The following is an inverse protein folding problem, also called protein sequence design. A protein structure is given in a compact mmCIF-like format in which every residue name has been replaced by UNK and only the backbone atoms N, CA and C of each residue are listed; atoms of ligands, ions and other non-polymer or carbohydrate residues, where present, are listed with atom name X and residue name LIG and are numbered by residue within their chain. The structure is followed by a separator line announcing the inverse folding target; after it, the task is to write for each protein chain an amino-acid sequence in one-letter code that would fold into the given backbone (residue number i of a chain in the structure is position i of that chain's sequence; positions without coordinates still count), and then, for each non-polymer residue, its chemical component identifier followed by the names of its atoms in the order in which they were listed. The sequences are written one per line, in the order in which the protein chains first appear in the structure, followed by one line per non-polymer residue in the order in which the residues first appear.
data_IF_671020006679
#
_entry.id   IF_671020006679
#
_cell.length_a   1.000
_cell.length_b   1.000
_cell.length_c   1.000
_cell.angle_alpha   90.00
_cell.angle_beta   90.00
_cell.angle_gamma   90.00
#
_symmetry.space_group_name_H-M   'P 1'
#
loop_
_entity.id
_entity.type
_entity.pdbx_description
1 polymer ?
#
# COMPACT_ATOMS: atom_id res chain seq x y z
N UNK A 1 5.11 -2.25 2.40
CA UNK A 1 5.19 -0.83 1.80
C UNK A 1 6.52 -1.76 1.06
N UNK A 2 6.82 -1.21 0.03
CA UNK A 2 7.80 -1.57 -1.15
C UNK A 2 8.84 -0.41 -0.30
N UNK A 3 10.08 -1.62 -0.46
CA UNK A 3 11.81 -1.09 -0.06
C UNK A 3 12.17 0.15 -1.32
N UNK A 4 11.43 0.05 -2.42
CA UNK A 4 11.33 1.34 -3.57
C UNK A 4 10.88 2.36 -2.98
N UNK A 5 10.64 2.98 -2.39
CA UNK A 5 10.32 3.96 -1.62
C UNK A 5 11.29 4.85 -0.76
N UNK A 6 12.67 4.08 -0.48
CA UNK A 6 13.37 4.46 0.53
C UNK A 6 14.39 5.51 -0.55
N UNK A 7 14.25 6.80 -0.74
CA UNK A 7 14.96 7.42 -1.09
C UNK A 7 15.96 7.63 -0.02
N UNK A 8 17.79 6.81 -0.31
CA UNK A 8 18.98 7.29 0.59
C UNK A 8 19.07 8.49 0.97
N UNK A 9 18.82 8.74 2.52
CA UNK A 9 18.99 10.10 2.76
C UNK A 9 20.17 9.80 3.17
N UNK A 10 21.03 11.08 2.50
CA UNK A 10 22.51 11.43 2.46
C UNK A 10 22.99 11.83 4.26
N UNK A 11 22.32 11.64 5.18
CA UNK A 11 22.14 12.22 6.44
C UNK A 11 22.64 10.45 7.41
N UNK A 12 22.44 9.41 6.52
CA UNK A 12 21.94 7.94 7.16
C UNK A 12 23.17 7.38 6.50
N UNK A 13 23.57 6.41 7.25
CA UNK A 13 24.91 5.65 7.71
C UNK A 13 25.13 4.47 6.62
N UNK A 14 23.57 4.24 5.72
CA UNK A 14 23.38 3.56 4.66
C UNK A 14 24.40 3.55 3.63
N UNK A 15 25.22 4.68 2.99
CA UNK A 15 26.71 4.76 2.70
C UNK A 15 27.92 4.17 2.68
N UNK A 16 27.59 3.53 3.76
CA UNK A 16 29.27 2.14 4.35
C UNK A 16 28.90 1.29 3.75
N UNK A 17 29.15 0.70 2.70
CA UNK A 17 29.65 -0.41 1.58
C UNK A 17 29.61 -1.80 3.07
N UNK A 18 30.74 -1.61 4.12
CA UNK A 18 30.95 -2.45 5.07
C UNK A 18 30.21 -2.81 5.79
N UNK A 19 29.02 -2.35 5.54
CA UNK A 19 27.68 -2.33 6.55
C UNK A 19 26.22 -2.83 6.24
N UNK A 20 26.68 -3.23 5.25
CA UNK A 20 25.46 -4.26 4.10
C UNK A 20 25.66 -5.35 3.96
N UNK A 21 24.49 -5.75 4.34
CA UNK A 21 24.50 -7.46 4.32
C UNK A 21 24.82 -7.72 3.13
N UNK A 22 25.49 -9.14 2.69
CA UNK A 22 25.91 -9.70 1.58
C UNK A 22 24.67 -10.05 0.52
N UNK A 23 23.75 -10.18 1.16
CA UNK A 23 22.29 -10.30 0.32
C UNK A 23 21.84 -9.12 -0.40
N UNK A 24 22.20 -7.88 -0.18
CA UNK A 24 22.04 -6.68 -0.71
C UNK A 24 22.74 -6.55 -1.56
N UNK A 25 24.17 -6.60 -1.39
CA UNK A 25 25.63 -6.67 -2.55
C UNK A 25 24.96 -7.37 -3.76
N UNK A 26 24.64 -8.59 -3.16
CA UNK A 26 24.33 -9.62 -4.53
C UNK A 26 23.00 -8.92 -5.10
N UNK A 27 22.33 -8.80 -4.38
CA UNK A 27 20.69 -8.11 -5.15
C UNK A 27 21.24 -6.81 -6.04
N UNK A 28 22.27 -6.08 -5.68
CA UNK A 28 22.65 -4.80 -6.37
C UNK A 28 23.27 -5.01 -7.70
N UNK A 29 24.47 -6.18 -7.52
CA UNK A 29 25.27 -6.64 -8.28
C UNK A 29 24.36 -7.01 -9.39
N UNK A 30 23.30 -7.71 -9.63
CA UNK A 30 22.36 -8.49 -10.34
C UNK A 30 21.70 -6.96 -11.29
N UNK A 31 21.13 -6.25 -10.60
CA UNK A 31 20.35 -5.30 -11.01
C UNK A 31 21.21 -4.21 -12.03
N UNK A 32 22.71 -4.20 -11.71
CA UNK A 32 23.65 -3.24 -12.70
C UNK A 32 23.62 -4.27 -13.92
N UNK A 33 23.69 -4.88 -14.22
CA UNK A 33 23.84 -6.36 -15.21
C UNK A 33 22.49 -5.93 -16.31
N UNK A 34 21.54 -5.28 -15.79
CA UNK A 34 20.23 -4.65 -16.80
C UNK A 34 20.47 -3.21 -17.19
N UNK A 35 20.13 -2.97 -18.88
CA UNK A 35 20.23 -1.98 -19.56
C UNK A 35 19.06 -1.43 -19.38
N UNK A 36 19.05 -0.26 -18.15
CA UNK A 36 17.71 0.34 -17.64
C UNK A 36 16.84 1.73 -18.66
N UNK A 37 17.98 1.75 -19.82
CA UNK A 37 16.97 2.96 -21.00
C UNK A 37 16.79 2.59 -22.42
N UNK A 38 16.67 1.23 -22.43
CA UNK A 38 16.43 0.74 -23.74
C UNK A 38 14.68 0.14 -23.29
N UNK A 39 14.21 0.11 -24.37
CA UNK A 39 13.23 -1.26 -24.80
C UNK A 39 13.92 -2.49 -24.00
N UNK A 40 13.19 -3.32 -23.36
CA UNK A 40 13.88 -4.47 -23.26
C UNK A 40 14.41 -5.33 -24.07
N UNK A 41 15.49 -5.17 -24.66
CA UNK A 41 15.64 -6.12 -25.93
C UNK A 41 14.65 -7.65 -25.65
N UNK A 42 14.74 -8.04 -27.04
CA UNK A 42 14.09 -9.51 -26.87
C UNK A 42 14.93 -10.20 -26.01
N UNK A 43 14.80 -11.14 -25.16
CA UNK A 43 15.69 -12.09 -24.28
C UNK A 43 16.55 -12.80 -25.09
N UNK A 44 17.80 -12.50 -25.04
CA UNK A 44 18.52 -13.54 -25.21
C UNK A 44 18.76 -14.99 -24.85
N UNK A 45 19.00 -15.31 -25.20
CA UNK A 45 19.64 -17.05 -24.59
C UNK A 45 20.17 -16.84 -23.44
N UNK A 46 21.05 -16.17 -23.47
CA UNK A 46 22.16 -15.77 -22.07
C UNK A 46 21.15 -15.95 -21.37
N UNK A 47 20.74 -14.26 -21.49
CA UNK A 47 19.21 -14.35 -20.52
C UNK A 47 18.46 -14.71 -20.09
N UNK A 48 18.43 -15.76 -20.60
CA UNK A 48 16.76 -16.75 -20.44
C UNK A 48 17.95 -18.21 -19.50
N UNK A 49 18.68 -18.67 -20.06
CA UNK A 49 19.85 -19.06 -19.34
C UNK A 49 20.46 -18.59 -17.57
N UNK A 50 20.74 -17.13 -17.40
CA UNK A 50 20.36 -17.03 -16.04
C UNK A 50 19.18 -16.53 -15.28
N UNK A 51 18.04 -16.66 -15.74
CA UNK A 51 16.95 -15.87 -14.89
C UNK A 51 16.49 -16.84 -13.99
N UNK A 52 16.03 -16.41 -12.96
CA UNK A 52 15.56 -17.21 -12.06
C UNK A 52 14.40 -18.34 -12.58
N UNK A 53 14.84 -19.64 -12.11
CA UNK A 53 14.18 -21.22 -12.71
C UNK A 53 13.03 -21.70 -12.20
N UNK A 54 12.59 -21.31 -10.97
CA UNK A 54 11.92 -21.82 -10.00
C UNK A 54 10.28 -21.81 -10.06
N UNK A 55 10.37 -20.33 -10.01
CA UNK A 55 8.93 -19.35 -9.99
C UNK A 55 8.80 -18.36 -11.40
N UNK A 56 9.84 -18.65 -12.44
CA UNK A 56 9.25 -18.05 -13.66
C UNK A 56 8.40 -17.18 -14.12
N UNK A 57 7.90 -16.57 -14.38
CA UNK A 57 6.67 -16.07 -15.03
C UNK A 57 7.08 -16.19 -16.70
N UNK A 58 8.11 -16.04 -17.08
CA UNK A 58 8.89 -16.48 -18.39
C UNK A 58 8.06 -17.35 -18.72
N UNK A 59 7.36 -17.09 -20.15
CA UNK A 59 6.79 -18.41 -21.13
C UNK A 59 7.51 -19.51 -21.51
N UNK A 60 9.09 -19.14 -21.60
CA UNK A 60 10.02 -20.50 -22.44
C UNK A 60 10.53 -20.83 -21.35
N UNK A 61 10.31 -20.48 -20.03
CA UNK A 61 10.70 -21.04 -18.29
C UNK A 61 9.48 -22.25 -17.54
N UNK A 62 8.48 -21.65 -18.50
CA UNK A 62 7.26 -22.46 -17.71
C UNK A 62 7.18 -23.72 -18.71
N UNK A 63 6.57 -24.85 -17.58
CA UNK A 63 6.10 -26.48 -18.47
C UNK A 63 5.07 -26.84 -18.35
N UNK A 64 4.58 -27.54 -19.47
CA UNK A 64 3.41 -27.89 -19.88
C UNK A 64 2.71 -28.91 -18.81
N UNK A 65 2.25 -28.95 -17.86
CA UNK A 65 1.89 -30.02 -17.45
C UNK A 65 0.43 -30.33 -16.90
N UNK A 66 -0.26 -31.00 -17.39
CA UNK A 66 -1.69 -31.62 -16.89
C UNK A 66 -2.80 -30.52 -17.75
N UNK A 67 -2.18 -30.04 -19.38
CA UNK A 67 -3.06 -28.94 -19.93
C UNK A 67 -3.03 -27.07 -19.40
N UNK A 68 -2.00 -27.31 -18.90
CA UNK A 68 -1.92 -26.08 -18.36
C UNK A 68 -0.64 -25.70 -18.16
N UNK A 69 0.30 -24.45 -18.75
CA UNK A 69 1.61 -24.57 -18.27
C UNK A 69 2.17 -23.64 -17.03
N UNK A 70 3.04 -24.49 -16.39
CA UNK A 70 3.27 -23.99 -14.82
C UNK A 70 4.41 -23.73 -14.39
N UNK A 71 4.87 -22.70 -13.59
CA UNK A 71 6.93 -22.59 -13.22
C UNK A 71 6.94 -24.04 -12.55
N UNK A 72 7.97 -24.40 -12.93
CA UNK A 72 8.76 -25.62 -12.60
C UNK A 72 8.32 -26.14 -11.24
N UNK A 73 8.29 -25.00 -10.22
CA UNK A 73 8.03 -25.69 -8.97
C UNK A 73 6.84 -26.11 -8.29
N UNK A 74 5.96 -25.02 -9.26
CA UNK A 74 4.40 -26.10 -8.97
C UNK A 74 4.52 -27.49 -9.87
N UNK A 75 4.89 -27.77 -10.77
CA UNK A 75 5.19 -29.17 -11.63
C UNK A 75 6.09 -29.95 -10.51
N UNK A 76 6.75 -29.85 -9.84
CA UNK A 76 7.63 -30.32 -8.65
C UNK A 76 6.93 -29.86 -7.23
N UNK A 77 5.67 -29.90 -7.54
CA UNK A 77 5.46 -29.78 -5.72
C UNK A 77 5.68 -30.26 -4.71
N UNK A 78 5.36 -31.78 -4.80
CA UNK A 78 5.31 -32.51 -3.47
C UNK A 78 7.20 -32.78 -3.45
N UNK A 79 7.91 -32.57 -3.94
CA UNK A 79 9.22 -32.34 -3.43
C UNK A 79 10.04 -30.80 -3.03
N UNK A 80 8.69 -29.97 -2.89
CA UNK A 80 9.31 -28.37 -2.48
C UNK A 80 10.25 -28.23 -1.06
N UNK A 81 10.01 -29.00 -0.24
CA UNK A 81 11.32 -28.63 0.62
C UNK A 81 12.83 -29.30 0.49
N UNK A 82 12.76 -30.19 -0.31
CA UNK A 82 13.93 -30.48 -1.36
C UNK A 82 14.67 -29.62 -2.21
N UNK A 83 13.53 -28.90 -3.12
CA UNK A 83 13.86 -27.83 -3.80
C UNK A 83 14.38 -26.79 -3.28
N UNK A 84 13.79 -26.43 -2.47
CA UNK A 84 14.43 -24.98 -1.46
C UNK A 84 15.69 -25.55 -0.91
N UNK A 85 16.02 -26.88 -0.83
CA UNK A 85 17.37 -27.23 -0.03
C UNK A 85 18.40 -27.00 -1.41
N UNK A 86 17.76 -27.93 -2.65
CA UNK A 86 18.40 -27.50 -3.43
C UNK A 86 19.09 -26.18 -4.06
N UNK A 87 18.22 -24.95 -3.60
CA UNK A 87 18.53 -23.63 -3.94
C UNK A 87 19.84 -23.28 -3.14
N UNK A 88 18.99 -23.71 -1.93
CA UNK A 88 20.17 -22.73 -0.42
C UNK A 88 21.29 -23.35 -0.53
N UNK A 89 21.83 -24.96 -1.11
CA UNK A 89 22.95 -25.78 -0.70
C UNK A 89 23.62 -25.86 -2.26
N UNK A 90 23.50 -26.10 -3.37
CA UNK A 90 23.94 -26.17 -4.44
C UNK A 90 23.98 -25.02 -5.43
N UNK A 91 23.21 -24.16 -5.20
CA UNK A 91 23.06 -22.31 -5.87
C UNK A 91 22.07 -22.63 -7.17
N UNK A 92 21.39 -23.89 -7.55
CA UNK A 92 20.67 -23.83 -8.59
C UNK A 92 19.34 -22.60 -8.77
N UNK A 93 20.03 -21.80 -9.15
CA UNK A 93 19.02 -20.87 -9.35
C UNK A 93 18.33 -20.30 -10.88
N UNK A 94 19.35 -20.85 -11.88
CA UNK A 94 18.79 -21.03 -13.37
C UNK A 94 19.38 -22.08 -13.98
N UNK A 95 19.52 -21.93 -15.37
CA UNK A 95 19.71 -23.07 -16.00
C UNK A 95 21.32 -23.23 -16.54
N UNK A 96 21.97 -22.00 -16.37
CA UNK A 96 23.56 -22.05 -16.20
C UNK A 96 23.99 -22.84 -15.27
N UNK A 97 23.48 -22.14 -14.18
CA UNK A 97 23.94 -23.46 -13.11
C UNK A 97 23.61 -25.10 -12.76
N UNK A 98 22.84 -25.40 -14.00
CA UNK A 98 23.06 -26.96 -14.08
C UNK A 98 23.70 -27.51 -14.69
N UNK A 99 24.71 -26.46 -15.52
CA UNK A 99 26.24 -26.88 -16.52
C UNK A 99 26.85 -27.46 -15.88
N UNK A 100 27.85 -28.43 -16.63
CA UNK A 100 29.17 -28.46 -16.09
C UNK A 100 30.38 -27.64 -15.87
N UNK A 101 31.15 -28.00 -15.62
CA UNK A 101 32.65 -27.11 -15.40
C UNK A 101 33.00 -26.98 -16.81
N UNK A 102 32.98 -27.94 -17.65
CA UNK A 102 33.20 -27.68 -19.25
C UNK A 102 32.21 -27.04 -20.04
N UNK A 103 31.55 -25.76 -19.22
CA UNK A 103 30.11 -25.25 -19.87
C UNK A 103 28.91 -26.50 -21.30
N UNK A 104 29.31 -27.75 -20.43
CA UNK A 104 28.27 -28.75 -21.60
C UNK A 104 27.18 -28.52 -20.19
N UNK A 105 25.67 -29.03 -21.42
CA UNK A 105 24.45 -29.76 -20.38
C UNK A 105 25.27 -31.23 -20.15
N UNK A 106 24.89 -31.01 -18.74
CA UNK A 106 25.56 -32.57 -17.91
C UNK A 106 24.98 -33.71 -18.41
N UNK A 107 25.12 -35.14 -18.64
CA UNK A 107 24.26 -36.53 -18.40
C UNK A 107 23.32 -36.27 -17.03
N UNK A 108 22.28 -37.10 -16.96
CA UNK A 108 21.58 -37.67 -16.58
C UNK A 108 22.06 -38.19 -15.10
N UNK A 109 23.31 -39.11 -15.26
CA UNK A 109 24.45 -39.49 -14.04
C UNK A 109 25.18 -38.37 -13.93
N UNK A 110 25.95 -37.92 -14.47
CA UNK A 110 26.40 -36.31 -13.82
C UNK A 110 25.81 -35.92 -12.87
N UNK A 111 24.40 -34.69 -13.35
CA UNK A 111 23.85 -34.26 -12.57
C UNK A 111 23.04 -35.06 -11.13
N UNK A 112 22.69 -36.33 -11.34
CA UNK A 112 22.49 -37.35 -10.04
C UNK A 112 23.82 -37.39 -9.58
N UNK A 113 25.05 -37.65 -9.68
CA UNK A 113 26.05 -37.48 -9.10
C UNK A 113 26.57 -36.23 -8.13
N UNK A 114 26.02 -35.43 -8.93
CA UNK A 114 26.67 -33.76 -8.74
C UNK A 114 25.60 -33.55 -7.58
N UNK A 115 24.21 -34.04 -7.24
CA UNK A 115 23.17 -33.56 -6.19
C UNK A 115 23.60 -34.51 -5.26
N UNK A 116 23.66 -35.93 -5.46
CA UNK A 116 24.24 -36.92 -4.35
C UNK A 116 25.06 -36.53 -3.01
N UNK A 117 26.17 -35.88 -3.90
CA UNK A 117 27.56 -35.47 -3.24
C UNK A 117 26.91 -34.45 -2.09
N UNK A 118 25.99 -34.01 -1.94
CA UNK A 118 25.80 -32.97 -0.67
C UNK A 118 24.09 -33.42 0.07
N UNK A 119 23.44 -33.92 -0.92
CA UNK A 119 22.46 -34.74 -0.21
C UNK A 119 22.40 -36.10 0.95
N UNK A 120 23.29 -36.18 1.16
CA UNK A 120 23.91 -36.98 2.45
C UNK A 120 23.40 -36.28 3.65
N UNK A 121 23.51 -34.79 3.56
CA UNK A 121 23.05 -34.13 4.31
C UNK A 121 21.59 -33.49 5.34
N UNK A 122 20.91 -34.10 3.70
CA UNK A 122 19.41 -33.77 4.23
C UNK A 122 18.35 -34.89 4.77
N UNK A 123 17.78 -33.84 6.28
CA UNK A 123 16.83 -34.88 6.77
C UNK A 123 15.58 -35.14 6.05
N UNK A 124 15.32 -35.08 4.86
CA UNK A 124 13.90 -35.39 4.80
C UNK A 124 13.62 -36.48 3.46
N UNK A 125 12.54 -37.26 3.17
CA UNK A 125 12.67 -37.94 2.30
C UNK A 125 12.58 -37.59 0.74
N UNK A 126 14.04 -38.12 0.14
CA UNK A 126 15.09 -37.48 -0.90
C UNK A 126 13.87 -38.06 -2.00
N UNK A 127 13.88 -37.05 -3.34
CA UNK A 127 13.60 -37.92 -4.33
C UNK A 127 13.94 -39.58 -4.69
N UNK A 128 13.50 -40.63 -5.24
CA UNK A 128 13.64 -41.86 -5.32
C UNK A 128 14.69 -41.95 -6.89
N UNK A 129 14.06 -40.68 -7.25
CA UNK A 129 14.87 -40.75 -8.72
C UNK A 129 15.00 -39.75 -9.10
N UNK A 130 15.97 -38.59 -9.81
CA UNK A 130 16.18 -37.79 -10.74
C UNK A 130 15.28 -37.47 -11.98
N UNK A 131 15.08 -38.29 -12.56
CA UNK A 131 14.79 -38.25 -13.96
C UNK A 131 14.00 -37.41 -14.42
N UNK A 132 12.56 -36.90 -12.98
CA UNK A 132 11.60 -36.13 -13.48
C UNK A 132 12.29 -34.89 -13.82
N UNK A 133 12.71 -34.34 -12.95
CA UNK A 133 13.24 -33.02 -12.71
C UNK A 133 14.49 -32.49 -13.82
N UNK A 134 15.23 -33.78 -14.06
CA UNK A 134 16.47 -33.40 -14.85
C UNK A 134 15.82 -33.69 -16.45
N UNK A 135 14.87 -34.20 -16.86
CA UNK A 135 13.71 -34.13 -17.45
C UNK A 135 13.41 -32.93 -18.13
N UNK A 136 12.68 -32.36 -16.86
CA UNK A 136 11.80 -30.94 -16.93
C UNK A 136 12.66 -29.84 -17.45
N UNK A 137 14.09 -29.80 -16.72
CA UNK A 137 15.55 -29.07 -17.11
C UNK A 137 15.73 -28.98 -18.56
N UNK A 138 16.03 -30.12 -18.43
CA UNK A 138 16.43 -30.42 -20.36
C UNK A 138 15.07 -29.82 -21.39
N UNK A 139 14.42 -29.93 -21.06
CA UNK A 139 12.93 -29.86 -22.52
C UNK A 139 12.89 -27.86 -22.03
N UNK A 140 13.06 -27.49 -20.78
CA UNK A 140 13.29 -26.12 -20.71
C UNK A 140 14.33 -25.25 -21.52
N UNK A 141 15.80 -26.39 -21.56
CA UNK A 141 16.61 -25.68 -22.45
C UNK A 141 16.10 -26.09 -24.13
N UNK A 142 16.18 -27.30 -24.17
CA UNK A 142 15.95 -27.75 -25.33
C UNK A 142 14.75 -26.99 -25.69
N UNK A 143 13.90 -26.23 -25.38
CA UNK A 143 12.87 -24.95 -25.77
C UNK A 143 13.89 -23.49 -26.26
N UNK A 144 14.84 -23.69 -25.19
CA UNK A 144 15.15 -22.07 -25.76
C UNK A 144 16.84 -22.56 -26.96
N UNK A 145 17.41 -23.58 -27.00
CA UNK A 145 18.20 -23.75 -28.31
C UNK A 145 17.77 -23.41 -30.18
N UNK A 146 16.77 -23.94 -30.33
CA UNK A 146 16.31 -23.71 -31.63
C UNK A 146 15.82 -22.17 -31.79
N UNK A 147 15.58 -21.53 -30.81
CA UNK A 147 14.62 -19.97 -31.20
C UNK A 147 15.80 -18.59 -31.64
N UNK A 148 17.32 -19.36 -30.64
CA UNK A 148 17.88 -18.12 -30.97
C UNK A 148 19.44 -18.09 -31.75
N UNK A 149 19.48 -19.06 -32.48
CA UNK A 149 21.13 -19.34 -33.10
C UNK A 149 22.04 -18.93 -32.24
N UNK A 150 22.91 -20.13 -31.37
CA UNK A 150 24.24 -20.29 -31.07
C UNK A 150 25.44 -20.06 -31.82
N UNK A 151 25.72 -18.76 -31.57
CA UNK A 151 27.24 -18.66 -31.91
C UNK A 151 27.92 -17.80 -30.56
N UNK A 152 28.83 -18.59 -29.96
CA UNK A 152 29.57 -17.99 -28.94
C UNK A 152 28.97 -17.13 -27.59
N UNK A 153 28.22 -18.39 -26.95
CA UNK A 153 27.37 -18.42 -25.21
C UNK A 153 28.49 -17.84 -24.47
N UNK A 154 30.48 -17.94 -24.53
CA UNK A 154 31.35 -17.87 -23.63
C UNK A 154 32.70 -16.85 -24.25
N UNK A 155 32.58 -15.84 -25.04
CA UNK A 155 33.51 -14.95 -25.28
C UNK A 155 33.84 -14.75 -23.33
N UNK A 156 34.93 -14.52 -23.00
CA UNK A 156 35.81 -14.55 -22.02
C UNK A 156 35.12 -13.47 -20.42
N UNK A 157 35.01 -13.56 -19.88
CA UNK A 157 34.23 -12.58 -19.11
C UNK A 157 35.82 -11.71 -18.66
N UNK A 158 35.57 -10.16 -19.05
CA UNK A 158 36.37 -9.00 -18.44
C UNK A 158 36.33 -9.33 -16.95
N UNK A 159 37.54 -9.12 -16.66
CA UNK A 159 37.86 -8.98 -14.76
C UNK A 159 37.28 -7.99 -14.37
N UNK A 160 36.88 -8.39 -12.75
CA UNK A 160 35.29 -8.24 -12.32
C UNK A 160 35.99 -6.43 -11.79
N UNK A 161 35.26 -5.30 -12.63
CA UNK A 161 35.50 -3.94 -11.68
C UNK A 161 35.64 -4.18 -10.36
N UNK A 162 36.32 -3.55 -9.19
CA UNK A 162 35.73 -3.93 -8.32
C UNK A 162 34.94 -2.91 -7.55
N UNK A 163 33.77 -3.25 -7.11
CA UNK A 163 32.05 -1.99 -7.26
C UNK A 163 31.77 -1.30 -8.75
N UNK A 164 30.56 -2.03 -9.14
CA UNK A 164 30.13 -1.46 -10.45
C UNK A 164 29.41 0.00 -10.11
N UNK A 165 29.05 0.66 -8.77
CA UNK A 165 28.47 2.00 -8.60
C UNK A 165 29.14 2.87 -7.26
N UNK A 166 30.06 3.28 -7.90
CA UNK A 166 31.32 4.27 -7.20
C UNK A 166 31.30 5.46 -8.18
N UNK A 167 30.55 6.71 -7.78
CA UNK A 167 30.12 7.88 -8.48
C UNK A 167 31.56 8.82 -7.61
N UNK A 168 32.34 9.21 -7.98
CA UNK A 168 33.30 10.21 -7.32
C UNK A 168 31.95 11.59 -7.37
N UNK A 169 31.99 11.81 -6.40
CA UNK A 169 31.07 13.19 -5.64
C UNK A 169 32.11 14.05 -5.03
N UNK A 170 32.31 15.35 -4.92
CA UNK A 170 32.75 16.49 -4.34
C UNK A 170 33.24 16.36 -2.27
N UNK A 171 32.26 15.19 -2.01
CA UNK A 171 32.36 14.70 -0.77
C UNK A 171 32.68 13.19 -0.59
N UNK A 172 33.53 12.46 -2.14
CA UNK A 172 33.90 10.95 -1.83
C UNK A 172 32.74 10.10 -2.37
N UNK A 173 33.67 8.96 -2.83
CA UNK A 173 32.91 7.93 -3.30
C UNK A 173 31.21 7.57 -3.05
N UNK A 174 30.53 7.49 -3.70
CA UNK A 174 28.64 6.92 -3.20
C UNK A 174 28.51 5.77 -4.39
N UNK A 175 27.54 4.80 -3.87
CA UNK A 175 27.40 4.19 -4.23
C UNK A 175 26.40 3.35 -5.09
N UNK A 176 25.14 4.47 -5.10
CA UNK A 176 24.24 4.78 -5.90
C UNK A 176 24.15 5.80 -6.66
N UNK A 177 23.48 5.25 -8.10
CA UNK A 177 23.36 6.53 -8.96
C UNK A 177 21.90 7.54 -8.60
N UNK A 178 22.32 8.30 -8.45
CA UNK A 178 21.07 9.60 -8.01
C UNK A 178 19.88 9.23 -8.92
N UNK A 179 19.15 8.41 -8.56
CA UNK A 179 17.96 8.34 -9.35
C UNK A 179 16.82 9.38 -9.36
N UNK A 180 16.67 10.42 -10.01
CA UNK A 180 15.77 11.30 -10.43
C UNK A 180 14.19 10.86 -10.26
N UNK A 181 13.34 11.09 -9.31
CA UNK A 181 12.22 10.39 -9.44
C UNK A 181 11.45 9.80 -11.18
N UNK A 182 11.81 10.80 -12.18
CA UNK A 182 11.09 10.24 -13.44
C UNK A 182 12.20 9.06 -13.94
N UNK A 183 13.19 8.80 -13.80
CA UNK A 183 14.15 7.41 -13.52
C UNK A 183 13.34 6.82 -13.61
N UNK A 184 12.56 6.51 -11.88
CA UNK A 184 11.82 5.35 -11.29
C UNK A 184 10.67 5.18 -12.03
N UNK A 185 9.84 6.23 -12.78
CA UNK A 185 8.62 5.45 -13.64
C UNK A 185 9.12 4.73 -14.58
N UNK A 186 10.30 4.44 -15.35
CA UNK A 186 10.06 3.76 -16.19
C UNK A 186 10.63 2.14 -15.83
N UNK A 187 10.89 1.97 -14.60
CA UNK A 187 10.98 0.85 -13.89
C UNK A 187 10.35 -0.18 -13.79
N UNK A 188 8.91 0.31 -13.51
CA UNK A 188 7.82 -0.62 -14.03
C UNK A 188 7.12 -0.65 -15.10
N UNK A 189 7.51 -2.29 -15.54
CA UNK A 189 6.77 -2.27 -16.27
C UNK A 189 5.08 -2.26 -16.22
N UNK A 190 4.85 -1.08 -18.09
CA UNK A 190 3.48 -0.39 -17.75
C UNK A 190 2.15 -1.65 -17.80
N UNK A 191 1.61 -1.17 -16.57
CA UNK A 191 0.75 -1.96 -16.74
C UNK A 191 -0.42 -2.57 -18.00
N UNK A 192 -1.02 -3.44 -18.47
CA UNK A 192 -1.56 -3.33 -19.60
C UNK A 192 -1.94 -2.24 -19.82
N UNK A 193 -2.44 -2.29 -21.01
CA UNK A 193 -2.71 -0.90 -21.69
C UNK A 193 -4.44 -0.74 -21.65
N UNK A 194 -5.05 -1.42 -20.83
CA UNK A 194 -6.38 -0.92 -20.30
C UNK A 194 -5.68 0.56 -19.33
N UNK A 195 -6.79 1.10 -19.35
CA UNK A 195 -6.17 2.26 -18.75
C UNK A 195 -7.17 2.01 -17.31
N UNK A 196 -6.28 1.50 -16.01
CA UNK A 196 -6.88 1.08 -15.17
C UNK A 196 -8.00 2.10 -14.67
N UNK A 197 -9.01 2.25 -14.20
CA UNK A 197 -9.48 2.90 -14.40
C UNK A 197 -9.44 4.18 -12.74
N UNK A 198 -9.45 5.45 -12.92
CA UNK A 198 -8.42 5.98 -11.65
C UNK A 198 -9.71 5.34 -10.27
N UNK A 199 -9.13 5.31 -9.49
CA UNK A 199 -10.47 4.44 -8.39
C UNK A 199 -11.45 5.89 -8.16
N UNK A 200 -11.35 7.14 -8.46
CA UNK A 200 -12.25 8.19 -8.44
C UNK A 200 -12.94 8.20 -9.56
N UNK A 201 -12.89 7.80 -11.16
CA UNK A 201 -13.74 7.19 -11.57
C UNK A 201 -14.73 6.32 -11.42
N UNK A 202 -14.88 5.45 -10.51
CA UNK A 202 -15.77 4.70 -9.42
C UNK A 202 -17.02 5.58 -9.09
N UNK A 203 -16.54 6.67 -8.39
CA UNK A 203 -16.83 7.95 -7.62
C UNK A 203 -18.17 8.86 -8.70
N UNK A 204 -17.91 8.57 -9.76
CA UNK A 204 -18.45 9.74 -10.70
C UNK A 204 -18.31 10.74 -10.68
N UNK A 205 -16.75 11.17 -10.26
CA UNK A 205 -15.86 12.33 -10.90
C UNK A 205 -15.04 12.16 -12.34
N UNK A 206 -15.83 13.03 -13.21
CA UNK A 206 -14.89 13.26 -14.44
C UNK A 206 -13.51 13.05 -13.99
N UNK A 207 -12.42 12.79 -15.36
CA UNK A 207 -11.14 12.40 -15.19
C UNK A 207 -10.39 13.80 -14.90
N UNK A 208 -11.08 14.98 -16.17
CA UNK A 208 -10.53 16.43 -15.57
C UNK A 208 -10.71 16.78 -14.42
N UNK A 209 -11.62 16.63 -13.56
CA UNK A 209 -11.80 17.44 -12.16
C UNK A 209 -11.49 16.55 -11.17
N UNK A 210 -10.54 15.54 -11.41
CA UNK A 210 -9.99 14.41 -10.70
C UNK A 210 -8.80 15.13 -10.31
N UNK A 211 -7.61 16.01 -10.47
CA UNK A 211 -6.98 16.61 -10.27
C UNK A 211 -7.57 17.87 -9.19
N UNK A 212 -8.60 18.83 -9.85
CA UNK A 212 -8.91 19.62 -8.85
C UNK A 212 -9.34 19.41 -7.40
N UNK A 213 -10.10 17.84 -7.49
CA UNK A 213 -11.02 17.21 -6.77
C UNK A 213 -10.04 16.81 -5.72
N UNK A 214 -8.40 16.07 -5.91
CA UNK A 214 -7.66 15.81 -5.17
C UNK A 214 -6.94 16.74 -4.20
N UNK A 215 -6.98 18.11 -4.99
CA UNK A 215 -6.24 19.35 -4.56
C UNK A 215 -7.01 19.47 -3.23
N UNK A 216 -8.33 19.84 -3.53
CA UNK A 216 -9.43 20.03 -2.48
C UNK A 216 -9.69 19.19 -1.81
N UNK A 217 -9.27 18.06 -1.46
CA UNK A 217 -9.15 16.83 -0.90
C UNK A 217 -8.36 17.06 0.20
N UNK A 218 -7.05 17.11 -0.46
CA UNK A 218 -5.65 17.54 0.54
C UNK A 218 -6.11 18.56 1.11
N UNK A 219 -6.32 19.86 0.97
CA UNK A 219 -6.27 20.98 1.52
C UNK A 219 -7.48 20.70 2.62
N UNK A 220 -8.66 20.19 2.53
CA UNK A 220 -9.42 19.74 3.43
C UNK A 220 -8.77 18.65 4.92
N UNK A 221 -8.26 18.11 4.16
CA UNK A 221 -7.49 17.22 5.35
C UNK A 221 -6.33 17.29 6.07
N UNK A 222 -5.53 18.52 5.36
CA UNK A 222 -4.60 19.07 5.99
C UNK A 222 -4.76 19.19 7.53
N UNK A 223 -5.57 20.06 7.64
CA UNK A 223 -6.22 20.22 9.45
C UNK A 223 -6.51 19.38 10.03
N UNK A 224 -6.92 18.31 9.44
CA UNK A 224 -7.39 17.36 10.36
C UNK A 224 -6.62 16.66 11.04
N UNK A 225 -6.47 15.89 12.03
CA UNK A 225 -5.85 14.50 12.64
C UNK A 225 -5.02 13.46 11.39
N UNK A 226 -3.38 13.62 11.61
CA UNK A 226 -3.13 12.61 10.53
C UNK A 226 -3.47 11.11 10.48
N UNK A 227 -4.11 10.36 11.61
CA UNK A 227 -5.15 8.81 11.69
C UNK A 227 -5.96 9.29 10.64
N UNK A 228 -6.56 10.28 11.13
CA UNK A 228 -8.16 10.24 10.64
C UNK A 228 -8.31 11.02 9.20
N UNK A 229 -7.41 11.93 8.94
CA UNK A 229 -6.93 12.26 7.28
C UNK A 229 -6.67 11.03 6.56
N UNK A 230 -5.80 9.93 7.08
CA UNK A 230 -4.86 8.56 6.53
C UNK A 230 -5.89 7.52 6.25
N UNK A 231 -6.68 7.58 7.40
CA UNK A 231 -8.22 6.92 6.67
C UNK A 231 -9.30 6.79 5.84
N UNK A 232 -9.45 8.41 5.95
CA UNK A 232 -10.56 9.10 5.27
C UNK A 232 -9.74 8.72 3.84
N UNK A 233 -8.33 9.42 3.52
CA UNK A 233 -7.84 9.27 2.16
C UNK A 233 -7.64 7.40 1.75
N UNK A 234 -7.27 6.25 2.60
CA UNK A 234 -7.49 5.03 2.35
C UNK A 234 -8.57 4.69 2.18
N UNK A 235 -9.82 5.49 2.55
CA UNK A 235 -11.15 4.95 2.02
C UNK A 235 -11.58 4.99 0.44
N UNK A 236 -11.48 6.41 0.50
CA UNK A 236 -11.30 7.01 -0.95
C UNK A 236 -10.47 6.24 -2.39
N UNK A 237 -9.45 5.91 -1.68
CA UNK A 237 -8.61 5.02 -2.99
C UNK A 237 -9.08 3.26 -2.63
N UNK A 238 -9.77 3.07 -1.84
CA UNK A 238 -10.30 1.77 -2.16
C UNK A 238 -8.97 0.75 -1.32
N UNK A 239 -8.37 1.75 -0.32
CA UNK A 239 -7.11 0.76 0.25
C UNK A 239 -7.75 0.29 1.69
N UNK A 240 -8.67 0.44 2.09
CA UNK A 240 -9.65 -0.15 3.65
C UNK A 240 -9.56 -1.84 3.04
N UNK A 241 -9.16 -2.77 3.76
CA UNK A 241 -9.63 -3.89 3.38
C UNK A 241 -10.96 -4.55 4.13
N UNK A 242 -12.22 -4.13 3.13
CA UNK A 242 -13.36 -4.76 3.43
C UNK A 242 -13.50 -6.21 3.19
N UNK A 243 -14.72 -6.61 3.77
CA UNK A 243 -14.81 -7.89 3.43
C UNK A 243 -15.20 -8.54 1.96
N UNK A 244 -16.06 -7.27 1.23
CA UNK A 244 -16.06 -8.09 -0.64
C UNK A 244 -14.98 -8.39 -1.00
N UNK A 245 -14.00 -8.14 -0.57
CA UNK A 245 -12.29 -7.94 -1.56
C UNK A 245 -12.03 -9.65 -1.66
N UNK A 246 -12.38 -10.13 0.05
CA UNK A 246 -11.99 -11.32 0.10
C UNK A 246 -12.60 -12.50 -0.49
N UNK A 247 -13.35 -12.47 -1.60
CA UNK A 247 -13.98 -13.35 -2.38
C UNK A 247 -13.25 -14.34 -2.91
N UNK A 248 -12.25 -14.41 -3.25
CA UNK A 248 -11.58 -16.04 -3.55
C UNK A 248 -11.09 -16.70 -2.37
N UNK A 249 -11.50 -16.25 -0.80
CA UNK A 249 -11.11 -16.99 0.48
C UNK A 249 -12.35 -17.92 0.55
N UNK A 250 -13.84 -17.43 0.55
CA UNK A 250 -15.31 -17.94 0.11
C UNK A 250 -15.28 -19.70 0.19
N UNK A 251 -14.09 -20.47 -0.63
CA UNK A 251 -13.76 -21.76 -0.42
C UNK A 251 -13.46 -22.25 1.43
N UNK A 252 -12.60 -21.60 1.93
CA UNK A 252 -11.87 -21.55 3.09
C UNK A 252 -13.38 -21.35 4.11
N UNK A 253 -13.79 -20.30 4.25
CA UNK A 253 -14.68 -19.41 4.97
C UNK A 253 -16.32 -18.81 4.02
N UNK A 254 -16.97 -19.41 3.93
CA UNK A 254 -18.47 -19.08 2.92
C UNK A 254 -18.75 -17.73 3.56
N UNK A 255 -18.82 -17.71 5.25
CA UNK A 255 -19.01 -16.12 5.38
C UNK A 255 -18.08 -15.00 5.41
N UNK A 256 -17.09 -15.50 4.42
CA UNK A 256 -15.63 -14.65 4.60
C UNK A 256 -15.98 -13.03 4.47
N UNK A 257 -17.13 -12.94 3.38
CA UNK A 257 -17.86 -11.80 2.45
C UNK A 257 -18.71 -11.17 3.15
N UNK A 258 -19.21 -11.06 4.58
CA UNK A 258 -20.06 -10.83 5.17
C UNK A 258 -19.98 -9.71 6.45
N UNK A 259 -20.29 -8.96 6.67
CA UNK A 259 -20.28 -7.75 7.70
C UNK A 259 -20.22 -8.31 9.21
N UNK A 260 -18.82 -8.01 9.78
CA UNK A 260 -18.33 -8.58 10.71
C UNK A 260 -19.64 -8.24 11.58
N UNK A 261 -20.37 -6.95 11.76
CA UNK A 261 -21.55 -6.56 12.73
C UNK A 261 -22.73 -7.93 12.67
N UNK A 262 -22.70 -8.93 11.74
CA UNK A 262 -23.41 -10.20 11.63
C UNK A 262 -24.98 -9.45 11.10
N UNK A 263 -25.04 -8.61 10.05
CA UNK A 263 -26.32 -8.05 9.62
C UNK A 263 -26.45 -8.84 8.54
N UNK A 264 -25.79 -10.07 8.15
CA UNK A 264 -25.76 -10.94 7.24
C UNK A 264 -25.74 -9.81 5.44
N UNK A 265 -25.17 -9.32 5.55
CA UNK A 265 -24.97 -8.72 4.25
C UNK A 265 -23.37 -8.53 3.87
N UNK A 266 -22.93 -8.48 2.54
CA UNK A 266 -21.60 -8.46 2.17
C UNK A 266 -21.33 -7.15 2.47
N UNK A 267 -19.96 -7.01 2.89
CA UNK A 267 -19.78 -5.95 3.39
C UNK A 267 -18.59 -5.11 2.35
N UNK A 268 -19.40 -4.38 1.80
CA UNK A 268 -18.78 -3.61 0.80
C UNK A 268 -18.44 -2.05 1.63
N UNK A 269 -17.86 -1.31 1.05
CA UNK A 269 -17.55 0.26 1.72
C UNK A 269 -18.30 0.89 1.98
N UNK A 270 -19.07 1.10 1.26
CA UNK A 270 -20.88 2.03 1.44
C UNK A 270 -21.57 1.15 2.68
N UNK A 271 -21.22 -0.11 2.84
CA UNK A 271 -22.14 -0.79 3.92
C UNK A 271 -21.65 -0.55 5.40
N UNK A 272 -19.99 -1.05 5.23
CA UNK A 272 -19.13 -0.64 6.87
C UNK A 272 -19.04 0.59 6.79
N UNK A 273 -18.98 1.59 6.14
CA UNK A 273 -19.15 2.83 6.43
C UNK A 273 -20.39 4.04 6.69
N UNK A 274 -21.42 3.55 6.01
CA UNK A 274 -22.43 4.18 5.78
C UNK A 274 -23.83 3.37 5.82
N UNK A 275 -24.52 2.47 5.10
CA UNK A 275 -25.98 1.42 5.39
C UNK A 275 -25.99 0.74 6.00
N UNK A 276 -25.12 0.42 6.70
CA UNK A 276 -25.06 -0.83 7.66
C UNK A 276 -25.87 -0.61 8.68
N UNK A 277 -27.17 -1.59 8.71
CA UNK A 277 -28.26 -1.10 10.11
C UNK A 277 -27.69 -1.16 11.70
N UNK A 278 -26.57 -1.58 11.78
CA UNK A 278 -25.62 -1.31 13.26
C UNK A 278 -25.01 0.18 13.52
N UNK A 279 -24.54 0.59 12.37
CA UNK A 279 -24.38 2.12 12.25
C UNK A 279 -24.69 3.30 11.37
N UNK A 280 -25.88 2.84 10.29
CA UNK A 280 -26.79 3.65 9.69
C UNK A 280 -27.24 5.09 10.71
N UNK A 281 -27.49 4.71 12.21
CA UNK A 281 -28.19 5.40 13.23
C UNK A 281 -27.20 6.13 13.76
N UNK A 282 -26.14 6.35 13.40
CA UNK A 282 -25.35 7.18 13.56
C UNK A 282 -24.88 8.38 12.97
N UNK A 283 -24.79 7.84 11.90
CA UNK A 283 -25.51 9.46 10.91
C UNK A 283 -26.53 9.89 11.07
N UNK A 284 -28.21 9.14 11.53
CA UNK A 284 -29.16 9.68 11.63
C UNK A 284 -28.83 10.54 12.89
N UNK A 285 -27.89 10.53 13.79
CA UNK A 285 -27.97 11.58 15.10
C UNK A 285 -26.96 12.52 14.66
N UNK A 286 -26.04 12.66 13.66
CA UNK A 286 -24.71 13.49 13.20
C UNK A 286 -25.74 14.74 12.49
N UNK A 287 -26.41 14.20 11.53
CA UNK A 287 -26.84 14.73 10.19
C UNK A 287 -27.66 16.25 10.62
N UNK A 288 -28.80 15.91 12.04
CA UNK A 288 -29.94 17.10 11.88
C UNK A 288 -29.70 18.49 12.40
N UNK A 289 -28.31 18.41 13.15
CA UNK A 289 -27.52 20.02 13.20
C UNK A 289 -26.89 20.49 11.71
N UNK A 290 -26.74 19.82 11.06
CA UNK A 290 -26.28 20.82 9.50
C UNK A 290 -27.49 20.71 8.60
N UNK A 291 -28.67 20.09 8.91
CA UNK A 291 -29.69 20.40 8.11
C UNK A 291 -30.34 22.56 7.74
N UNK A 292 -29.70 22.58 9.19
CA UNK A 292 -30.22 24.44 9.02
C UNK A 292 -29.28 25.35 8.30
N UNK A 293 -28.10 24.26 7.73
CA UNK A 293 -26.86 24.84 6.18
C UNK A 293 -27.39 24.47 5.29
N UNK A 294 -28.77 23.83 5.17
CA UNK A 294 -28.65 22.78 3.72
C UNK A 294 -27.57 21.83 3.55
N UNK A 295 -27.39 21.30 4.22
CA UNK A 295 -25.81 20.47 4.15
C UNK A 295 -26.72 18.62 5.02
N UNK A 296 -26.31 18.01 4.11
CA UNK A 296 -27.08 16.30 4.26
C UNK A 296 -25.61 15.72 4.07
N UNK A 297 -26.11 13.99 5.03
CA UNK A 297 -24.83 13.38 4.69
C UNK A 297 -25.37 12.01 3.75
N UNK A 298 -25.18 12.43 2.50
CA UNK A 298 -25.07 10.60 2.21
C UNK A 298 -23.76 10.66 1.67
N UNK A 299 -23.67 8.99 1.00
CA UNK A 299 -22.50 8.68 0.65
C UNK A 299 -21.78 9.46 -0.79
N UNK A 300 -22.24 9.88 -1.21
CA UNK A 300 -22.12 10.70 -2.66
C UNK A 300 -21.38 12.06 -1.95
N UNK A 301 -21.94 12.79 -1.16
CA UNK A 301 -21.49 14.20 -0.18
C UNK A 301 -20.15 14.05 0.54
N UNK A 302 -19.92 12.48 0.88
CA UNK A 302 -19.27 11.72 2.26
C UNK A 302 -17.79 11.37 0.99
N UNK A 303 -18.14 11.04 0.15
CA UNK A 303 -16.99 10.50 -1.08
C UNK A 303 -16.74 11.75 -1.89
N UNK A 304 -17.68 12.35 -1.90
CA UNK A 304 -16.91 14.01 -2.72
C UNK A 304 -17.86 15.31 -1.85
N UNK A 305 -16.99 15.40 -1.47
CA UNK A 305 -17.65 16.71 -0.34
C UNK A 305 -17.67 18.35 -1.37
N UNK A 306 -17.13 18.16 -2.44
CA UNK A 306 -17.17 19.44 -3.42
C UNK A 306 -18.96 19.41 -3.69
N UNK A 307 -19.15 18.35 -3.76
CA UNK A 307 -20.76 18.28 -4.14
C UNK A 307 -21.64 18.95 -3.06
N UNK A 308 -21.13 19.12 -1.62
CA UNK A 308 -21.33 19.84 -0.75
C UNK A 308 -22.05 21.41 -1.16
N UNK A 309 -22.94 21.64 -1.40
CA UNK A 309 -23.79 23.31 -1.34
C UNK A 309 -24.76 23.18 -0.76
N UNK A 310 -23.93 24.35 0.54
CA UNK A 310 -24.99 24.89 1.64
C UNK A 310 -25.89 25.98 0.84
N UNK A 311 -27.00 26.46 1.82
CA UNK A 311 -28.39 27.04 1.60
C UNK A 311 -27.48 28.07 1.48
N UNK A 312 -28.66 28.95 0.26
CA UNK A 312 -28.09 30.30 0.03
C UNK A 312 -27.62 31.28 0.70
N UNK A 313 -27.83 32.17 1.72
CA UNK A 313 -27.42 32.26 3.02
C UNK A 313 -26.04 32.27 3.19
N UNK A 314 -25.58 31.16 3.45
CA UNK A 314 -24.43 30.42 3.79
C UNK A 314 -23.21 30.11 2.63
N UNK A 315 -23.68 30.59 1.29
CA UNK A 315 -22.92 30.21 0.31
C UNK A 315 -21.51 31.04 0.39
N UNK A 316 -21.32 32.12 0.56
CA UNK A 316 -20.05 33.38 1.00
C UNK A 316 -19.14 32.55 1.93
N UNK A 317 -19.68 31.63 3.28
CA UNK A 317 -18.96 30.69 4.31
C UNK A 317 -19.05 29.14 3.87
N UNK A 318 -18.92 28.63 2.83
CA UNK A 318 -18.96 27.57 1.92
C UNK A 318 -17.80 26.67 2.38
N UNK A 319 -16.51 27.12 2.04
CA UNK A 319 -15.47 26.67 2.62
C UNK A 319 -15.38 26.24 3.99
N UNK A 320 -15.78 27.44 5.08
CA UNK A 320 -15.59 27.21 6.45
C UNK A 320 -16.53 26.17 6.64
N UNK A 321 -17.72 25.88 6.46
CA UNK A 321 -18.19 25.26 6.23
C UNK A 321 -18.21 23.45 5.97
N UNK A 322 -17.46 23.03 5.08
CA UNK A 322 -17.24 22.03 4.56
C UNK A 322 -16.00 21.80 5.29
N UNK A 323 -15.20 22.40 5.22
CA UNK A 323 -14.22 22.46 6.56
C UNK A 323 -14.43 21.24 8.08
N UNK A 324 -15.47 22.24 8.49
CA UNK A 324 -16.06 21.60 9.75
C UNK A 324 -17.08 20.51 9.68
N UNK A 325 -17.72 20.04 8.49
CA UNK A 325 -18.48 19.27 8.24
C UNK A 325 -17.46 18.30 7.52
N UNK A 326 -16.30 18.31 7.34
CA UNK A 326 -15.37 17.38 6.96
C UNK A 326 -14.88 16.95 7.50
N UNK A 327 -14.35 18.24 9.20
CA UNK A 327 -13.41 17.30 9.69
C UNK A 327 -14.53 16.36 10.80
N UNK A 328 -15.91 16.38 10.77
CA UNK A 328 -16.85 15.29 11.45
C UNK A 328 -16.71 14.39 10.84
N UNK A 329 -16.90 13.90 9.26
CA UNK A 329 -17.33 13.15 8.21
C UNK A 329 -16.14 11.94 8.39
N UNK A 330 -14.96 12.80 8.85
CA UNK A 330 -13.63 12.29 8.63
C UNK A 330 -13.36 11.29 9.82
N UNK A 331 -13.78 12.09 11.12
CA UNK A 331 -13.60 11.57 12.33
C UNK A 331 -14.53 10.64 12.48
N UNK A 332 -16.15 10.42 12.51
CA UNK A 332 -17.17 9.59 11.80
C UNK A 332 -16.42 8.25 11.20
N UNK A 333 -15.90 8.36 10.09
CA UNK A 333 -15.59 7.48 9.21
C UNK A 333 -14.09 6.92 9.85
N UNK A 334 -13.10 7.90 10.92
CA UNK A 334 -12.20 6.93 11.64
C UNK A 334 -12.80 6.05 12.51
N UNK A 335 -13.94 6.34 13.19
CA UNK A 335 -14.13 6.17 14.32
C UNK A 335 -14.82 4.65 13.99
N UNK A 336 -15.93 4.82 12.80
CA UNK A 336 -16.29 3.48 12.44
C UNK A 336 -15.44 2.22 11.65
N UNK A 337 -14.35 2.74 11.14
CA UNK A 337 -13.12 1.93 10.72
C UNK A 337 -12.51 1.11 12.20
N UNK A 338 -12.38 1.89 12.99
CA UNK A 338 -11.60 1.65 14.33
C UNK A 338 -12.44 0.15 15.12
N UNK A 339 -13.53 0.24 14.95
CA UNK A 339 -14.33 0.12 15.89
C UNK A 339 -15.23 -1.29 15.23
N UNK A 340 -15.15 -1.59 13.47
CA UNK A 340 -14.99 -1.97 12.43
C UNK A 340 -13.89 -3.58 12.80
N UNK A 341 -12.91 -3.08 13.12
CA UNK A 341 -11.47 -3.31 13.20
C UNK A 341 -11.63 -4.30 14.36
N UNK A 342 -11.70 -3.71 15.20
CA UNK A 342 -11.89 -4.15 16.53
C UNK A 342 -12.91 -5.48 16.85
N UNK A 343 -14.07 -5.55 16.08
CA UNK A 343 -15.16 -6.32 16.16
C UNK A 343 -14.28 -7.41 15.10
N UNK A 344 -13.71 -7.56 14.05
CA UNK A 344 -13.29 -8.71 13.12
C UNK A 344 -12.04 -9.25 13.59
N UNK A 345 -11.16 -8.61 14.00
CA UNK A 345 -9.65 -8.87 14.48
C UNK A 345 -9.53 -9.26 16.33
N UNK A 346 -10.10 -8.32 16.71
CA UNK A 346 -10.14 -8.73 18.05
C UNK A 346 -11.42 -9.54 18.77
N UNK A 347 -12.03 -9.82 18.48
CA UNK A 347 -13.74 -10.19 18.55
C UNK A 347 -14.34 -8.82 19.59
N UNK A 348 -14.06 -7.96 19.38
CA UNK A 348 -14.68 -7.16 20.26
C UNK A 348 -16.15 -6.80 19.64
N UNK A 349 -17.38 -6.67 20.59
CA UNK A 349 -18.62 -6.03 20.67
C UNK A 349 -19.18 -4.74 19.26
N UNK A 350 -20.25 -5.25 18.83
CA UNK A 350 -20.20 -3.79 17.77
C UNK A 350 -20.57 -2.85 18.58
N UNK A 351 -19.90 -1.62 18.03
CA UNK A 351 -19.86 -0.46 18.74
C UNK A 351 -21.38 -0.31 19.25
N UNK A 352 -21.63 0.38 20.86
CA UNK A 352 -22.71 0.72 21.42
C UNK A 352 -23.29 2.20 20.57
N UNK A 353 -24.33 2.57 20.13
CA UNK A 353 -24.36 3.73 19.06
C UNK A 353 -23.87 5.44 20.22
N UNK A 354 -24.88 4.93 21.57
CA UNK A 354 -24.52 6.31 22.24
C UNK A 354 -22.86 6.85 22.87
N UNK A 355 -22.17 5.65 23.31
CA UNK A 355 -20.75 5.78 23.33
C UNK A 355 -20.32 5.97 21.86
N UNK A 356 -20.45 6.05 20.90
CA UNK A 356 -20.06 5.89 19.18
C UNK A 356 -20.36 7.38 19.30
N UNK A 357 -21.43 7.68 19.30
CA UNK A 357 -21.67 9.22 19.08
C UNK A 357 -21.11 10.12 19.94
N UNK A 358 -20.96 9.45 21.33
CA UNK A 358 -20.19 10.71 22.44
C UNK A 358 -18.66 10.68 21.80
N UNK A 359 -18.15 9.37 21.75
CA UNK A 359 -16.52 9.43 20.85
C UNK A 359 -16.34 10.73 19.59
N UNK A 360 -17.38 10.23 18.99
CA UNK A 360 -17.05 11.36 17.47
C UNK A 360 -17.23 12.66 17.76
N UNK A 361 -18.36 13.07 18.77
CA UNK A 361 -18.49 14.94 18.67
C UNK A 361 -17.29 15.14 19.91
N UNK A 362 -16.98 14.33 20.59
CA UNK A 362 -16.07 15.04 21.55
C UNK A 362 -14.56 15.16 20.91
N UNK A 363 -13.72 14.34 19.94
CA UNK A 363 -13.04 13.92 18.65
C UNK A 363 -13.24 15.53 18.29
N UNK A 364 -14.36 15.55 17.32
CA UNK A 364 -14.21 16.41 16.50
C UNK A 364 -14.44 17.98 17.02
N UNK A 365 -15.47 17.85 18.12
CA UNK A 365 -15.28 19.33 18.99
C UNK A 365 -13.58 19.66 19.25
N UNK A 366 -13.62 18.95 19.89
CA UNK A 366 -11.54 19.13 20.38
C UNK A 366 -10.41 20.05 19.34
N UNK A 367 -10.81 19.07 18.13
CA UNK A 367 -10.19 19.24 16.87
C UNK A 367 -10.69 20.84 16.51
N UNK A 368 -12.13 21.34 16.24
CA UNK A 368 -12.50 22.46 16.10
C UNK A 368 -12.18 23.44 16.81
N UNK A 369 -11.88 22.97 18.21
CA UNK A 369 -11.74 24.24 18.97
C UNK A 369 -9.92 24.30 19.44
N UNK A 370 -9.17 23.33 18.85
CA UNK A 370 -8.10 23.45 18.59
C UNK A 370 -7.88 24.18 17.47
N UNK A 371 -7.84 24.54 16.19
CA UNK A 371 -8.63 25.51 15.19
C UNK A 371 -8.81 26.57 15.28
N UNK A 372 -9.87 27.02 16.42
CA UNK A 372 -10.03 28.39 16.91
C UNK A 372 -9.26 28.77 18.11
N UNK A 373 -8.28 27.61 18.38
CA UNK A 373 -6.66 28.41 19.18
C UNK A 373 -5.44 28.71 18.37
N UNK A 374 -5.68 28.56 17.10
CA UNK A 374 -4.49 28.81 16.68
C UNK A 374 -4.32 29.71 16.42
N UNK A 375 -3.38 30.92 16.54
CA UNK A 375 -3.52 32.38 16.57
C UNK A 375 -3.30 32.47 14.56
N UNK A 376 -2.77 31.77 14.17
CA UNK A 376 -2.52 31.63 12.36
C UNK A 376 -3.25 31.55 11.75
N UNK A 377 -5.12 31.54 11.94
CA UNK A 377 -5.80 31.27 11.07
C UNK A 377 -7.10 32.59 11.32
N UNK A 378 -6.25 33.73 11.29
CA UNK A 378 -7.06 35.05 11.84
C UNK A 378 -8.41 34.91 10.98
N UNK A 379 -8.12 34.75 9.51
CA UNK A 379 -9.27 34.87 8.45
C UNK A 379 -10.34 33.82 9.18
N UNK A 380 -11.60 34.22 9.19
CA UNK A 380 -12.63 33.53 9.57
C UNK A 380 -12.48 32.86 10.70
N UNK A 381 -12.30 33.18 11.80
CA UNK A 381 -12.26 32.34 13.12
C UNK A 381 -13.77 32.64 13.50
N UNK A 382 -14.22 34.25 14.19
CA UNK A 382 -15.47 34.55 14.53
C UNK A 382 -16.73 33.93 13.68
N UNK A 383 -16.28 33.33 12.46
CA UNK A 383 -17.23 33.12 11.33
C UNK A 383 -17.10 31.22 11.75
N UNK A 384 -16.10 30.64 11.89
CA UNK A 384 -16.02 29.18 12.44
C UNK A 384 -16.90 29.07 13.83
N UNK A 385 -16.14 30.32 14.60
CA UNK A 385 -17.05 30.02 16.08
C UNK A 385 -18.64 29.99 16.13
N UNK A 386 -18.85 30.89 15.33
CA UNK A 386 -20.46 31.11 14.61
C UNK A 386 -21.01 29.74 14.46
N UNK A 387 -20.29 29.19 13.96
CA UNK A 387 -20.72 28.38 12.42
C UNK A 387 -20.94 26.71 13.85
N UNK A 388 -19.57 26.89 14.34
CA UNK A 388 -19.59 25.63 15.49
C UNK A 388 -20.47 25.71 16.88
N UNK A 389 -21.21 27.32 17.22
CA UNK A 389 -22.05 27.69 18.56
C UNK A 389 -23.44 27.47 18.05
N UNK A 390 -23.62 27.55 16.20
CA UNK A 390 -25.02 26.90 15.83
C UNK A 390 -25.03 25.65 15.69
N UNK A 391 -24.38 24.64 15.75
CA UNK A 391 -23.91 23.44 15.73
C UNK A 391 -24.41 22.79 16.98
N UNK A 392 -23.27 23.21 17.94
CA UNK A 392 -23.35 22.99 19.50
C UNK A 392 -25.31 23.54 20.02
N UNK A 393 -25.57 24.62 20.10
CA UNK A 393 -26.89 24.88 21.12
C UNK A 393 -28.01 23.99 19.63
N UNK A 394 -27.82 23.28 18.63
CA UNK A 394 -28.70 22.29 18.21
C UNK A 394 -29.68 21.64 19.34
N UNK A 395 -30.81 21.34 19.09
CA UNK A 395 -31.75 20.52 20.20
C UNK A 395 -31.22 19.21 20.67
N UNK A 396 -30.67 18.18 19.55
CA UNK A 396 -30.23 16.67 19.39
C UNK A 396 -29.09 16.75 19.37
N UNK A 397 -28.00 18.00 20.03
CA UNK A 397 -26.69 18.14 20.75
C UNK A 397 -26.98 18.60 22.33
N UNK A 398 -27.86 19.00 22.75
CA UNK A 398 -28.18 19.78 23.85
C UNK A 398 -27.71 18.76 25.23
N UNK A 399 -27.42 17.30 24.95
CA UNK A 399 -27.55 16.03 25.98
C UNK A 399 -25.79 16.47 25.98
N UNK A 400 -24.97 16.97 24.46
CA UNK A 400 -23.66 16.71 24.72
C UNK A 400 -22.81 17.99 25.32
N UNK A 401 -23.91 18.71 25.43
CA UNK A 401 -23.15 20.40 25.72
C UNK A 401 -23.32 20.26 26.94
N UNK A 402 -24.41 19.36 27.92
CA UNK A 402 -24.67 19.23 29.12
C UNK A 402 -23.68 18.72 30.08
N UNK A 403 -23.19 17.21 29.37
CA UNK A 403 -22.31 16.97 29.67
C UNK A 403 -20.67 17.24 29.70
N UNK A 404 -20.53 18.36 28.86
CA UNK A 404 -19.15 18.59 27.93
C UNK A 404 -19.64 20.45 28.19
N UNK A 405 -19.31 21.09 28.76
CA UNK A 405 -19.88 22.54 28.78
C UNK A 405 -18.78 23.05 28.41
N UNK A 406 -17.39 22.55 28.66
CA UNK A 406 -16.35 22.92 28.64
C UNK A 406 -16.50 23.38 26.62
N UNK A 407 -16.95 22.97 25.61
CA UNK A 407 -16.65 23.08 24.53
C UNK A 407 -17.70 24.51 23.85
N UNK A 408 -18.84 24.72 24.69
CA UNK A 408 -19.69 25.82 24.68
C UNK A 408 -18.71 27.21 25.26
N UNK A 409 -18.03 26.94 25.69
CA UNK A 409 -17.10 27.92 26.86
C UNK A 409 -16.20 28.77 25.46
N UNK A 410 -16.66 30.30 25.15
CA UNK A 410 -16.00 31.22 24.42
C UNK A 410 -14.75 31.46 25.39
N UNK A 411 -13.69 31.16 25.42
CA UNK A 411 -12.76 32.44 25.69
C UNK A 411 -11.41 31.75 24.82
N UNK A 412 -10.59 33.10 24.09
CA UNK A 412 -9.24 32.70 23.45
C UNK A 412 -8.77 32.21 24.99
N UNK A 413 -7.99 31.43 24.44
CA UNK A 413 -6.76 30.92 25.69
C UNK A 413 -6.23 32.45 26.08
N UNK A 414 -6.20 32.45 27.46
CA UNK A 414 -5.71 33.67 27.94
C UNK A 414 -4.32 34.53 27.29
N UNK A 415 -4.63 35.60 26.53
CA UNK A 415 -3.25 35.84 25.84
C UNK A 415 -2.18 35.96 26.98
N UNK A 416 -1.13 35.18 27.01
CA UNK A 416 -0.03 34.99 28.01
C UNK A 416 0.55 36.67 27.54
N UNK A 417 0.28 37.51 27.99
CA UNK A 417 1.06 38.48 27.95
C UNK A 417 2.01 38.20 29.54
N UNK A 418 3.43 38.41 28.44
CA UNK A 418 4.94 38.61 29.37
C UNK A 418 4.93 38.02 30.52
N UNK A 419 5.09 36.84 30.69
CA UNK A 419 6.24 36.34 31.99
C UNK A 419 7.62 36.42 31.04
N UNK A 420 7.74 36.86 30.71
CA UNK A 420 9.23 37.18 30.08
C UNK A 420 9.67 38.50 30.43
N UNK A 421 9.18 39.43 31.35
CA UNK A 421 9.66 40.93 31.06
C UNK A 421 9.62 41.05 32.64
N UNK A 422 10.33 39.98 33.60
CA UNK A 422 10.73 40.31 34.61
C UNK A 422 11.82 39.92 35.79
N UNK A 423 12.81 39.16 35.04
CA UNK A 423 13.79 37.95 35.21
C UNK A 423 14.79 39.02 34.60
N UNK A 424 15.19 40.13 34.48
CA UNK A 424 16.72 41.24 34.53
C UNK A 424 16.40 42.48 35.86
N UNK A 425 16.35 41.79 37.14
CA UNK A 425 17.31 43.07 38.12
C UNK A 425 18.48 42.41 39.04
#
# INVERSE_FOLDING_TARGET
MSFLYVAPNDTTSFQSLARIPSYWLETWKMWHKLHWHSRTPPWTARDLLRTPLWLSSHPQLQIRHQGKTLPLAYVLIFHRDWLRWLVDNHRLFCLEDVLSPTKSWPTLDEFARNIRRTNERFPFPQPRSYNRIYGHLTTLLEGIIPQHQLPSLFATPAPPAPFPFTIETHRGKSTFPNFKPPDIRYLHAKPSEEPSKHPFENWAIPKDEIRSTLIHLRNLMRPVYPLVADTYFRLLFKLLPFQARFWFLEHLNPNIQLCPYNCFHVETDIHAMFSCTTISNVWSELEPPWQQFGMTFTWHTITNPRRLSPAPPWLPDRELLVQVWFALVANTIYQLWKHRCNTRFRNAAPPKRASLVETILRHWATQVRAWLRNPTTSDGHAKMALIFEMILTHPKLAWFVRKYPCYKAQSPPPVFDDILSNHHK
#
